data_IF_883754007778
#
_entry.id   IF_883754007778
#
_cell.length_a   1.000
_cell.length_b   1.000
_cell.length_c   1.000
_cell.angle_alpha   90.00
_cell.angle_beta   90.00
_cell.angle_gamma   90.00
#
_symmetry.space_group_name_H-M   'P 1'
#
loop_
_entity.id
_entity.type
_entity.pdbx_description
1 polymer ?
#
# COMPACT_ATOMS: atom_id res chain seq x y z
N UNK A 1 29.55 20.05 -24.33
CA UNK A 1 29.81 19.01 -23.37
C UNK A 1 28.74 18.32 -23.25
N UNK A 2 28.54 16.68 -23.76
CA UNK A 2 27.21 16.29 -23.62
C UNK A 2 26.89 15.16 -21.84
N UNK A 3 25.99 15.99 -21.08
CA UNK A 3 25.83 14.64 -19.97
C UNK A 3 25.39 13.76 -20.79
N UNK A 4 25.69 12.59 -19.38
CA UNK A 4 25.60 11.40 -19.76
C UNK A 4 24.06 10.61 -19.61
N UNK A 5 23.00 11.04 -20.67
CA UNK A 5 21.60 10.26 -20.34
C UNK A 5 21.32 9.00 -19.98
N UNK A 6 20.83 8.60 -18.86
CA UNK A 6 20.23 7.33 -18.67
C UNK A 6 19.22 7.28 -18.96
N UNK A 7 18.36 6.12 -19.84
CA UNK A 7 17.53 5.70 -20.16
C UNK A 7 16.78 4.86 -18.78
N UNK A 8 15.92 5.58 -18.11
CA UNK A 8 14.74 5.12 -16.90
C UNK A 8 13.30 4.31 -17.38
N UNK A 9 12.55 3.60 -16.67
CA UNK A 9 11.12 3.87 -16.27
C UNK A 9 10.44 4.07 -15.00
N UNK A 10 9.68 4.63 -15.12
CA UNK A 10 9.19 5.70 -14.22
C UNK A 10 8.02 4.11 -13.49
N UNK A 11 8.52 4.65 -12.04
CA UNK A 11 7.82 2.93 -11.40
C UNK A 11 6.86 4.34 -10.71
N UNK A 12 6.97 5.51 -9.68
CA UNK A 12 6.37 6.28 -9.07
C UNK A 12 6.73 7.96 -9.69
N UNK A 13 5.26 8.04 -10.08
CA UNK A 13 5.56 10.21 -10.32
C UNK A 13 5.60 10.48 -9.04
N UNK A 14 6.05 12.06 -9.57
CA UNK A 14 6.16 12.64 -8.25
C UNK A 14 5.39 13.94 -8.83
N UNK A 15 5.45 15.14 -7.78
CA UNK A 15 4.87 16.73 -7.55
C UNK A 15 5.27 17.43 -8.68
N UNK A 16 6.73 17.07 -8.97
CA UNK A 16 7.78 17.96 -9.91
C UNK A 16 8.11 17.50 -10.92
N UNK A 17 7.99 17.49 -12.22
CA UNK A 17 8.26 17.13 -13.33
C UNK A 17 9.87 16.78 -13.64
N UNK A 18 10.61 18.01 -12.82
CA UNK A 18 12.38 17.90 -13.03
C UNK A 18 12.86 18.37 -11.77
N UNK A 19 13.43 17.01 -10.96
CA UNK A 19 14.17 17.13 -9.63
C UNK A 19 15.66 17.18 -10.29
N UNK A 20 16.50 17.76 -9.68
CA UNK A 20 17.59 17.57 -9.07
C UNK A 20 17.88 17.40 -7.89
N UNK A 21 19.39 17.05 -7.63
CA UNK A 21 20.05 16.52 -6.26
C UNK A 21 20.82 15.36 -6.62
N UNK A 22 22.06 15.35 -5.08
CA UNK A 22 22.66 14.78 -5.03
C UNK A 22 22.70 13.71 -5.25
N UNK A 23 23.51 12.27 -5.92
CA UNK A 23 23.08 10.76 -5.57
C UNK A 23 23.18 10.71 -4.12
N UNK A 24 22.82 10.23 -3.23
CA UNK A 24 22.95 9.51 -2.29
C UNK A 24 22.83 8.14 -2.17
N UNK A 25 24.33 7.09 -1.64
CA UNK A 25 24.45 5.34 -1.55
C UNK A 25 24.93 5.48 -0.44
N UNK A 26 24.65 6.25 0.41
CA UNK A 26 24.97 5.53 1.73
C UNK A 26 23.91 4.96 2.90
N UNK A 27 22.76 4.42 2.30
CA UNK A 27 21.60 3.99 2.77
C UNK A 27 21.44 4.91 3.96
N UNK A 28 21.82 5.88 4.20
CA UNK A 28 21.29 6.88 5.59
C UNK A 28 20.85 7.50 4.80
N UNK A 29 19.68 8.56 5.83
CA UNK A 29 18.98 9.77 5.38
C UNK A 29 19.69 10.86 5.27
N UNK A 30 19.39 11.53 4.07
CA UNK A 30 20.16 12.13 3.69
C UNK A 30 19.13 13.47 2.72
N UNK A 31 18.85 14.95 3.40
CA UNK A 31 17.20 15.25 2.72
C UNK A 31 17.88 16.19 1.83
N UNK A 32 16.96 15.68 1.12
CA UNK A 32 16.84 16.53 -0.77
C UNK A 32 17.52 15.57 -1.70
N UNK A 33 18.66 14.90 -1.59
CA UNK A 33 19.06 14.12 -2.19
C UNK A 33 18.17 13.08 -3.25
N UNK A 34 19.25 12.19 -3.94
CA UNK A 34 19.02 11.49 -4.98
C UNK A 34 19.11 9.88 -4.51
N UNK A 35 18.32 9.48 -3.69
CA UNK A 35 18.76 8.05 -3.40
C UNK A 35 19.21 7.24 -4.19
N UNK A 36 20.23 6.08 -4.57
CA UNK A 36 20.42 5.15 -5.92
C UNK A 36 20.75 3.92 -4.86
N UNK A 37 19.85 2.75 -5.23
CA UNK A 37 19.89 1.50 -4.85
C UNK A 37 19.41 0.68 -6.02
N UNK A 38 20.09 -0.22 -6.12
CA UNK A 38 20.57 -1.41 -6.89
C UNK A 38 18.63 -2.07 -6.56
N UNK A 39 18.32 -2.37 -5.17
CA UNK A 39 16.38 -2.92 -5.07
C UNK A 39 16.14 -1.75 -3.74
N UNK A 40 15.15 -1.69 -3.86
CA UNK A 40 14.14 -0.86 -2.38
C UNK A 40 13.95 -2.00 -1.44
N UNK A 41 14.35 -1.90 -0.89
CA UNK A 41 14.01 -2.48 0.80
C UNK A 41 13.90 -2.07 2.01
N UNK A 42 13.26 -2.90 2.95
CA UNK A 42 12.88 -1.77 4.05
C UNK A 42 13.71 -1.32 4.76
N UNK A 43 14.97 -1.87 4.98
CA UNK A 43 16.22 -1.23 5.63
C UNK A 43 16.96 0.18 4.72
N UNK A 44 15.89 0.51 3.83
CA UNK A 44 16.42 1.87 3.04
C UNK A 44 15.03 3.00 3.46
N UNK A 45 14.62 2.60 4.84
CA UNK A 45 12.98 3.27 4.75
C UNK A 45 13.12 4.65 4.95
N UNK A 46 14.13 4.66 5.82
CA UNK A 46 14.59 6.51 6.40
C UNK A 46 15.04 7.13 5.13
N UNK A 47 16.31 6.42 4.46
CA UNK A 47 16.62 6.98 3.25
C UNK A 47 16.20 7.45 2.19
N UNK A 48 14.53 6.39 1.92
CA UNK A 48 13.95 6.66 1.05
C UNK A 48 13.01 8.08 0.69
N UNK A 49 12.83 8.09 2.54
CA UNK A 49 11.97 9.42 3.23
C UNK A 49 12.61 10.55 3.03
N UNK A 50 13.90 10.49 3.33
CA UNK A 50 14.60 12.14 3.09
C UNK A 50 14.73 12.27 1.86
N UNK A 51 14.72 11.79 1.02
CA UNK A 51 15.09 11.97 -0.66
C UNK A 51 13.91 12.51 -1.13
N UNK A 52 14.23 13.05 -2.27
CA UNK A 52 13.97 14.20 -3.20
C UNK A 52 12.97 12.92 -4.33
N UNK A 53 13.76 11.91 -4.48
CA UNK A 53 13.89 10.84 -5.65
C UNK A 53 14.21 10.13 -5.56
N UNK A 54 13.96 8.76 -5.84
CA UNK A 54 14.83 7.66 -5.39
C UNK A 54 14.98 6.87 -7.53
N UNK A 55 15.90 6.37 -7.28
CA UNK A 55 16.65 5.29 -9.12
C UNK A 55 17.11 4.21 -8.09
N UNK A 56 16.48 2.80 -9.03
CA UNK A 56 16.57 1.52 -8.31
C UNK A 56 17.19 1.04 -9.81
N UNK A 57 17.83 0.06 -9.62
CA UNK A 57 18.28 -1.27 -10.92
C UNK A 57 17.07 -2.39 -10.62
N UNK A 58 16.59 -2.84 -9.89
CA UNK A 58 15.38 -3.54 -9.72
C UNK A 58 14.25 -3.15 -9.22
N UNK A 59 13.12 -3.56 -9.59
CA UNK A 59 11.67 -3.10 -8.95
C UNK A 59 10.72 -2.67 -9.81
N UNK A 60 9.43 -3.04 -9.43
CA UNK A 60 7.76 -3.13 -10.22
C UNK A 60 6.61 -1.91 -9.87
N UNK A 61 6.46 -1.74 -10.64
CA UNK A 61 5.59 -0.36 -10.65
C UNK A 61 4.80 -0.64 -9.07
N UNK A 62 4.14 -1.83 -8.93
CA UNK A 62 3.54 -2.27 -7.69
C UNK A 62 3.97 -2.76 -5.90
N UNK A 63 5.72 -2.56 -6.33
CA UNK A 63 6.73 -3.16 -5.32
C UNK A 63 6.39 -2.16 -4.08
N UNK A 64 6.45 -3.34 -2.67
CA UNK A 64 5.86 -2.58 -1.45
C UNK A 64 6.63 -1.46 -1.52
N UNK A 65 8.08 -1.26 -1.14
CA UNK A 65 8.63 -0.05 -1.23
C UNK A 65 8.73 1.05 -1.85
N UNK A 66 8.35 0.80 -3.07
CA UNK A 66 7.57 1.59 -4.53
C UNK A 66 5.80 2.36 -3.82
N UNK A 67 5.12 1.51 -3.24
CA UNK A 67 4.03 1.78 -2.78
C UNK A 67 4.15 3.10 -1.69
N UNK A 68 5.72 3.07 -0.91
CA UNK A 68 5.87 4.25 -0.16
C UNK A 68 6.11 5.14 -0.56
N UNK A 69 6.99 5.05 -1.37
CA UNK A 69 7.90 6.46 -2.37
C UNK A 69 6.41 6.58 -3.01
N UNK A 70 5.09 6.51 -3.63
CA UNK A 70 4.27 6.43 -4.33
C UNK A 70 3.32 7.51 -3.38
N UNK A 71 3.34 6.82 -2.14
CA UNK A 71 1.82 7.44 -0.87
C UNK A 71 2.88 8.64 -0.63
N UNK A 72 4.00 8.70 -0.66
CA UNK A 72 4.82 10.18 -0.53
C UNK A 72 4.81 11.20 -1.69
N UNK A 73 4.49 10.84 -2.47
CA UNK A 73 4.85 11.60 -3.53
C UNK A 73 6.18 11.54 -4.46
N UNK A 74 7.40 10.67 -3.73
CA UNK A 74 8.36 10.63 -3.95
C UNK A 74 8.44 9.95 -5.34
N UNK A 75 9.25 10.38 -6.36
CA UNK A 75 8.99 9.71 -7.68
C UNK A 75 10.22 8.49 -7.42
N UNK A 76 10.26 7.31 -8.30
CA UNK A 76 11.07 6.25 -8.65
C UNK A 76 11.21 5.98 -10.37
N UNK A 77 12.75 6.60 -10.36
CA UNK A 77 12.75 6.08 -11.60
C UNK A 77 13.95 4.16 -11.45
N UNK A 78 13.35 3.34 -12.12
CA UNK A 78 14.01 2.35 -12.50
C UNK A 78 15.19 2.34 -13.65
N UNK A 79 16.00 1.90 -13.62
CA UNK A 79 17.23 1.93 -14.89
C UNK A 79 17.92 0.63 -14.67
N UNK A 80 18.49 0.57 -16.20
CA UNK A 80 19.15 -1.06 -16.17
C UNK A 80 20.41 -1.21 -14.87
N UNK A 81 20.52 -2.39 -14.36
CA UNK A 81 21.38 -2.14 -13.35
C UNK A 81 22.73 -1.74 -13.74
N UNK A 82 23.17 -2.21 -15.04
CA UNK A 82 25.05 -1.70 -15.92
C UNK A 82 24.31 -0.69 -15.55
N UNK A 83 23.36 0.60 -16.05
CA UNK A 83 23.57 2.25 -15.86
C UNK A 83 23.67 2.40 -14.29
N UNK A 84 22.98 1.50 -13.51
CA UNK A 84 22.78 2.52 -12.12
C UNK A 84 24.33 3.13 -11.54
N UNK A 85 25.34 2.23 -11.79
CA UNK A 85 26.88 2.71 -11.39
C UNK A 85 26.42 3.87 -12.21
N UNK A 86 26.37 4.22 -13.19
CA UNK A 86 26.92 5.79 -13.43
C UNK A 86 25.98 6.77 -13.39
N UNK A 87 25.11 6.31 -12.51
CA UNK A 87 23.88 7.56 -11.63
C UNK A 87 24.70 7.90 -10.27
N UNK A 88 25.75 9.10 -10.60
CA UNK A 88 26.84 9.50 -9.39
C UNK A 88 27.16 10.84 -9.48
N UNK A 89 27.19 11.28 -8.23
CA UNK A 89 27.67 13.12 -8.25
C UNK A 89 25.94 14.02 -8.34
N UNK A 90 26.18 15.25 -9.23
CA UNK A 90 24.58 15.82 -9.05
C UNK A 90 23.89 15.11 -10.31
N UNK A 91 22.72 15.05 -10.44
CA UNK A 91 21.88 14.23 -11.41
C UNK A 91 20.59 15.38 -11.14
N UNK A 92 20.18 15.11 -12.62
CA UNK A 92 18.67 15.90 -13.20
C UNK A 92 17.82 14.47 -13.85
N UNK A 93 16.36 14.29 -13.07
CA UNK A 93 15.69 13.40 -13.33
C UNK A 93 14.57 14.11 -14.04
N UNK A 94 14.42 13.74 -15.34
CA UNK A 94 13.53 14.26 -16.15
C UNK A 94 12.51 13.17 -16.27
N UNK A 95 10.67 12.78 -15.35
CA UNK A 95 10.09 12.33 -15.05
C UNK A 95 9.22 11.78 -16.36
N UNK A 96 8.80 12.74 -17.24
CA UNK A 96 8.08 12.57 -18.32
C UNK A 96 8.96 12.14 -19.40
N UNK A 97 10.28 12.20 -19.74
CA UNK A 97 11.22 11.59 -20.76
C UNK A 97 11.45 10.00 -19.49
N UNK A 98 11.30 9.58 -18.70
CA UNK A 98 11.53 9.05 -18.07
C UNK A 98 13.39 9.04 -18.31
N UNK A 99 14.20 9.73 -17.83
CA UNK A 99 15.86 9.86 -18.30
C UNK A 99 16.14 10.90 -16.81
N UNK A 100 17.70 9.86 -16.71
CA UNK A 100 18.73 10.66 -15.69
C UNK A 100 19.65 11.37 -16.49
N UNK A 101 19.78 12.94 -16.38
CA UNK A 101 21.46 13.52 -16.16
C UNK A 101 21.69 13.93 -15.60
N UNK A 102 22.98 12.82 -16.34
CA UNK A 102 23.95 12.99 -14.88
C UNK A 102 25.02 14.93 -15.49
N UNK A 103 24.81 15.83 -14.96
CA UNK A 103 24.79 16.94 -15.43
C UNK A 103 26.98 16.73 -15.47
N UNK A 104 26.88 18.10 -15.98
CA UNK A 104 27.22 19.57 -15.72
C UNK A 104 26.05 20.87 -17.20
N UNK A 105 25.09 20.80 -15.98
CA UNK A 105 24.32 22.05 -16.38
C UNK A 105 23.72 22.41 -17.75
N UNK A 106 22.19 22.28 -17.56
CA UNK A 106 21.65 23.60 -18.16
C UNK A 106 20.09 23.12 -18.95
N UNK A 107 18.97 23.31 -17.81
CA UNK A 107 17.54 23.59 -18.18
C UNK A 107 17.13 23.21 -19.46
N UNK A 108 15.38 23.40 -19.65
CA UNK A 108 13.99 23.50 -20.75
C UNK A 108 13.73 23.04 -21.42
N UNK A 109 12.36 22.23 -22.36
CA UNK A 109 11.26 23.06 -21.83
C UNK A 109 10.00 21.71 -22.49
N UNK A 110 8.70 21.68 -21.61
CA UNK A 110 7.25 22.36 -22.62
C UNK A 110 6.60 20.99 -22.92
N UNK A 111 5.44 20.97 -22.63
CA UNK A 111 4.42 19.71 -22.63
C UNK A 111 3.43 19.83 -23.79
N UNK A 112 1.99 18.83 -24.00
CA UNK A 112 1.68 18.91 -24.75
C UNK A 112 0.24 17.95 -24.14
N UNK A 113 -0.88 18.49 -23.99
CA UNK A 113 -2.25 17.79 -23.29
C UNK A 113 -2.65 15.97 -23.61
N UNK A 114 -3.04 15.43 -22.62
CA UNK A 114 -3.90 14.45 -22.85
C UNK A 114 -4.87 14.08 -22.14
N UNK A 115 -6.55 14.13 -22.43
CA UNK A 115 -7.79 13.64 -22.07
C UNK A 115 -8.02 14.04 -20.54
N UNK A 116 -9.52 13.89 -20.57
CA UNK A 116 -10.59 14.11 -19.41
C UNK A 116 -10.03 13.75 -18.53
N UNK A 117 -9.30 14.41 -17.29
CA UNK A 117 -8.74 13.97 -16.03
C UNK A 117 -9.43 13.94 -15.15
N UNK A 118 -9.61 12.54 -14.20
CA UNK A 118 -11.18 12.21 -13.67
C UNK A 118 -10.90 13.43 -12.19
N UNK A 119 -11.91 13.38 -11.75
CA UNK A 119 -12.08 14.65 -10.79
C UNK A 119 -12.86 13.65 -9.25
N UNK A 120 -12.52 14.56 -8.29
CA UNK A 120 -13.40 13.90 -7.16
C UNK A 120 -14.86 13.27 -6.62
N UNK A 121 -15.01 13.88 -7.91
CA UNK A 121 -16.79 13.90 -8.07
C UNK A 121 -17.00 12.23 -8.33
N UNK A 122 -16.23 12.21 -9.59
CA UNK A 122 -16.01 10.53 -10.20
C UNK A 122 -15.87 9.65 -8.88
N UNK A 123 -14.87 9.74 -7.99
CA UNK A 123 -14.64 8.66 -7.23
C UNK A 123 -15.56 8.09 -6.17
N UNK A 124 -17.16 8.68 -6.29
CA UNK A 124 -17.76 8.83 -5.30
C UNK A 124 -17.12 8.42 -3.14
N UNK A 125 -17.12 7.95 -2.73
CA UNK A 125 -16.10 8.31 -1.66
C UNK A 125 -14.59 7.50 -1.14
N UNK A 126 -13.84 8.38 -1.00
CA UNK A 126 -12.21 8.23 -1.23
C UNK A 126 -11.64 7.20 -0.34
N UNK A 127 -10.98 6.48 -0.30
CA UNK A 127 -10.46 5.35 1.51
C UNK A 127 -8.78 6.04 0.84
N UNK A 128 -8.23 6.72 1.53
CA UNK A 128 -6.76 7.14 1.26
C UNK A 128 -5.70 6.20 1.92
N UNK A 129 -4.95 5.36 1.29
CA UNK A 129 -3.45 4.32 1.71
C UNK A 129 -2.47 5.20 2.33
N UNK A 130 -2.58 5.04 3.71
CA UNK A 130 -1.46 6.04 3.95
C UNK A 130 -0.17 4.46 4.89
N UNK A 131 0.91 5.44 5.10
CA UNK A 131 2.22 4.68 5.63
C UNK A 131 2.33 5.12 7.04
N UNK A 132 1.91 6.39 6.96
CA UNK A 132 1.99 7.11 8.70
C UNK A 132 0.96 8.23 8.94
N UNK A 133 1.00 8.97 10.33
CA UNK A 133 0.15 9.69 10.63
C UNK A 133 0.08 11.42 9.87
N UNK A 134 1.04 11.35 9.31
CA UNK A 134 1.52 12.39 8.27
C UNK A 134 0.69 12.47 7.26
N UNK A 135 0.62 11.43 6.78
CA UNK A 135 -0.43 10.79 5.55
C UNK A 135 -1.81 11.98 5.92
N UNK A 136 -2.13 11.38 6.78
CA UNK A 136 -3.90 11.92 7.39
C UNK A 136 -3.91 13.48 7.62
N UNK A 137 -2.72 13.55 7.78
CA UNK A 137 -2.64 15.24 8.29
C UNK A 137 -2.39 16.08 7.04
N UNK A 138 -1.69 15.47 6.15
CA UNK A 138 -1.53 15.52 4.42
C UNK A 138 -3.51 15.71 3.71
N UNK A 139 -4.21 15.16 4.20
CA UNK A 139 -5.39 14.56 3.15
C UNK A 139 -6.28 15.72 4.18
N UNK A 140 -6.16 15.76 5.54
CA UNK A 140 -6.91 16.97 5.77
C UNK A 140 -6.72 18.33 5.52
N UNK A 141 -5.67 18.66 5.62
CA UNK A 141 -5.20 20.10 5.08
C UNK A 141 -5.63 20.48 3.79
N UNK A 142 -6.37 19.55 3.25
CA UNK A 142 -6.40 19.77 1.39
C UNK A 142 -8.18 20.43 1.45
N UNK A 143 -8.14 21.01 2.44
CA UNK A 143 -9.39 22.03 2.90
C UNK A 143 -10.83 21.41 2.65
N UNK A 144 -12.36 21.81 2.45
CA UNK A 144 -13.49 21.17 2.80
C UNK A 144 -13.76 19.74 2.02
N UNK A 145 -12.89 19.40 0.89
CA UNK A 145 -13.27 18.72 0.04
C UNK A 145 -12.30 17.24 0.88
N UNK A 146 -11.48 17.25 2.17
CA UNK A 146 -11.05 16.61 2.63
C UNK A 146 -12.11 15.70 3.25
N UNK A 147 -13.09 15.88 3.59
CA UNK A 147 -14.07 15.20 4.26
C UNK A 147 -15.00 14.10 3.21
N UNK A 148 -14.53 14.42 1.91
CA UNK A 148 -15.43 13.46 1.26
C UNK A 148 -14.01 12.17 0.97
N UNK A 149 -12.69 12.04 1.64
CA UNK A 149 -11.87 10.64 2.20
C UNK A 149 -12.80 10.27 3.87
N UNK A 150 -13.34 9.17 3.24
CA UNK A 150 -14.36 8.95 4.80
C UNK A 150 -13.54 8.16 5.37
N UNK A 151 -12.39 7.09 4.99
CA UNK A 151 -11.66 6.18 5.14
C UNK A 151 -9.96 6.38 5.42
N UNK A 152 -9.49 5.91 6.00
CA UNK A 152 -7.64 5.78 5.87
C UNK A 152 -7.80 4.69 5.99
N UNK A 153 -6.83 3.70 5.68
CA UNK A 153 -6.07 2.30 5.27
C UNK A 153 -4.82 2.25 5.63
N UNK A 154 -4.52 1.60 6.53
CA UNK A 154 -2.77 1.20 6.93
C UNK A 154 -2.89 -0.23 7.10
N UNK A 155 -1.77 -0.89 6.42
CA UNK A 155 -1.18 -1.88 6.86
C UNK A 155 -0.46 -1.99 8.07
N UNK A 156 -0.94 -3.06 8.75
CA UNK A 156 -0.18 -3.36 10.18
C UNK A 156 1.04 -3.89 9.68
N UNK A 157 1.84 -4.04 8.85
CA UNK A 157 3.58 -4.38 8.57
C UNK A 157 3.87 -3.00 8.04
N UNK A 158 3.23 -2.29 8.19
CA UNK A 158 4.18 -0.66 7.67
C UNK A 158 4.10 -0.17 8.70
N UNK A 159 3.09 0.27 9.55
CA UNK A 159 2.93 0.72 10.89
C UNK A 159 3.88 -0.30 11.98
N UNK A 160 4.63 -1.29 12.02
CA UNK A 160 5.31 -1.97 12.41
C UNK A 160 6.68 -1.89 11.94
N UNK A 161 6.77 -1.32 10.33
CA UNK A 161 8.02 -0.93 10.37
C UNK A 161 8.26 0.47 10.57
N UNK A 162 7.57 1.58 10.69
CA UNK A 162 7.70 2.88 10.61
C UNK A 162 7.98 2.87 12.71
N UNK A 163 7.48 2.36 13.35
CA UNK A 163 7.56 1.95 14.60
C UNK A 163 8.81 0.96 15.16
N UNK A 164 9.53 0.55 14.46
CA UNK A 164 10.70 -0.13 14.43
C UNK A 164 10.29 -1.52 15.61
N UNK A 165 8.74 -2.18 15.34
CA UNK A 165 8.24 -3.33 15.79
C UNK A 165 8.64 -4.47 15.08
N UNK A 166 8.55 -5.50 15.54
CA UNK A 166 9.31 -6.81 15.07
C UNK A 166 7.94 -8.13 14.92
N UNK A 167 7.10 -8.20 14.59
CA UNK A 167 5.76 -8.86 15.34
C UNK A 167 6.37 -10.42 15.41
N UNK A 168 6.73 -11.20 14.22
CA UNK A 168 7.40 -12.51 14.54
C UNK A 168 8.22 -12.44 15.78
N UNK A 169 9.25 -11.56 16.34
CA UNK A 169 10.06 -11.22 17.46
C UNK A 169 9.39 -11.56 18.65
N UNK A 170 7.93 -10.60 18.55
CA UNK A 170 7.24 -10.40 19.88
C UNK A 170 6.53 -11.64 19.73
N UNK A 171 5.65 -11.99 18.72
CA UNK A 171 4.98 -13.46 18.77
C UNK A 171 5.55 -14.88 19.44
N UNK A 172 6.96 -14.91 19.10
CA UNK A 172 7.94 -15.29 19.72
C UNK A 172 8.42 -15.52 20.81
N UNK A 173 7.83 -14.31 21.60
CA UNK A 173 8.48 -14.66 23.07
C UNK A 173 7.36 -14.57 24.03
N UNK A 174 7.60 -14.26 25.03
CA UNK A 174 6.78 -14.11 26.64
C UNK A 174 5.30 -13.56 26.25
N UNK A 175 4.28 -14.10 26.81
CA UNK A 175 2.91 -13.09 26.75
C UNK A 175 2.91 -11.54 26.82
N UNK A 176 4.29 -11.25 28.01
CA UNK A 176 4.40 -9.99 28.23
C UNK A 176 4.81 -9.27 26.72
N UNK A 177 5.74 -9.90 26.20
CA UNK A 177 6.66 -9.60 24.74
C UNK A 177 4.95 -9.33 23.83
N UNK A 178 4.23 -10.23 24.03
CA UNK A 178 2.48 -10.33 23.21
C UNK A 178 2.13 -9.07 23.12
N UNK A 179 1.71 -8.71 24.71
CA UNK A 179 0.78 -7.69 25.02
C UNK A 179 1.80 -6.09 24.54
N UNK A 180 2.44 -6.10 24.85
CA UNK A 180 3.76 -5.24 24.87
C UNK A 180 3.46 -4.67 23.02
N UNK A 181 3.78 -5.59 22.26
CA UNK A 181 3.61 -5.55 21.00
C UNK A 181 2.09 -4.70 20.36
N UNK A 182 0.87 -5.31 21.06
CA UNK A 182 -0.14 -5.07 21.11
C UNK A 182 -0.37 -3.65 21.99
N UNK A 183 -0.15 -3.17 22.55
CA UNK A 183 -0.13 -1.53 23.30
C UNK A 183 0.91 -0.94 22.41
N UNK A 184 2.14 -1.27 21.62
CA UNK A 184 2.64 -0.44 20.71
C UNK A 184 1.98 -0.06 19.71
N UNK A 185 1.06 -0.82 18.68
CA UNK A 185 0.32 -1.19 17.96
C UNK A 185 -0.91 -0.01 18.60
N UNK A 186 -1.63 -0.17 19.16
CA UNK A 186 -2.84 0.52 20.07
C UNK A 186 -2.53 1.77 20.04
N UNK A 187 -1.00 2.07 20.75
CA UNK A 187 -0.68 3.55 20.37
C UNK A 187 -0.32 4.34 19.50
N UNK A 188 -0.19 3.41 18.32
CA UNK A 188 0.21 4.27 16.61
C UNK A 188 -1.27 4.71 16.26
N UNK A 189 -2.13 3.51 16.73
CA UNK A 189 -3.61 3.56 16.07
C UNK A 189 -4.48 5.12 16.78
N UNK A 190 -3.84 5.25 18.09
CA UNK A 190 -5.06 6.34 18.74
C UNK A 190 -4.23 7.30 18.56
N UNK A 191 -3.04 7.53 18.17
CA UNK A 191 -3.02 9.00 17.39
C UNK A 191 -3.38 9.41 16.02
N UNK A 192 -3.37 8.24 15.36
CA UNK A 192 -4.35 8.45 14.12
C UNK A 192 -5.81 8.66 14.48
N UNK A 193 -6.37 7.78 15.26
CA UNK A 193 -7.71 8.32 15.25
C UNK A 193 -8.00 9.52 15.93
N UNK A 194 -7.18 10.04 16.54
CA UNK A 194 -7.24 11.75 17.54
C UNK A 194 -7.06 13.00 15.82
N UNK A 195 -6.43 11.87 14.80
CA UNK A 195 -6.10 13.12 13.67
C UNK A 195 -7.25 12.98 12.58
N UNK A 196 -8.33 12.13 12.81
CA UNK A 196 -9.60 11.94 12.20
C UNK A 196 -10.86 12.88 12.47
N UNK A 197 -11.19 13.35 11.06
CA UNK A 197 -12.76 14.15 11.23
C UNK A 197 -13.46 13.37 11.65
N UNK A 198 -14.50 13.84 11.98
CA UNK A 198 -15.69 13.21 12.64
C UNK A 198 -16.38 11.99 12.63
N UNK A 199 -16.51 12.18 10.78
CA UNK A 199 -17.31 10.82 10.14
C UNK A 199 -16.31 10.23 9.33
N UNK A 200 -15.00 10.38 9.80
CA UNK A 200 -13.60 9.73 8.90
C UNK A 200 -13.68 8.51 9.98
N UNK A 201 -13.44 7.12 9.30
CA UNK A 201 -13.00 5.95 9.89
C UNK A 201 -11.59 5.64 9.77
N UNK A 202 -10.83 4.49 10.41
CA UNK A 202 -9.25 3.76 10.36
C UNK A 202 -9.73 2.65 10.04
N UNK A 203 -9.35 2.13 8.73
CA UNK A 203 -9.09 0.75 8.43
C UNK A 203 -7.70 -0.20 8.29
N UNK A 204 -7.80 -0.98 9.89
CA UNK A 204 -5.98 -1.91 10.15
C UNK A 204 -6.56 -3.06 8.72
N UNK A 205 -5.51 -3.07 8.45
CA UNK A 205 -5.36 -4.28 7.68
C UNK A 205 -4.37 -5.33 8.58
N UNK A 206 -4.79 -6.25 9.00
CA UNK A 206 -4.15 -7.34 10.01
C UNK A 206 -2.73 -7.95 9.13
N UNK A 207 -2.25 -8.29 10.10
CA UNK A 207 -0.87 -8.63 9.64
C UNK A 207 -0.45 -9.30 8.75
N UNK A 208 0.38 -9.06 7.08
CA UNK A 208 0.23 -9.73 5.74
C UNK A 208 1.77 -9.72 5.54
N UNK A 209 2.89 -10.85 6.22
CA UNK A 209 3.99 -10.80 5.80
C UNK A 209 4.15 -12.09 5.43
N UNK A 210 4.72 -12.03 4.12
CA UNK A 210 5.69 -12.99 3.21
C UNK A 210 6.92 -13.23 4.11
N UNK A 211 7.27 -14.31 3.61
CA UNK A 211 8.75 -15.34 4.16
C UNK A 211 9.49 -14.12 4.16
N UNK A 212 9.72 -13.68 2.75
CA UNK A 212 10.96 -13.07 2.43
C UNK A 212 10.99 -11.53 2.91
N UNK A 213 9.79 -10.75 3.41
CA UNK A 213 9.40 -9.90 4.08
C UNK A 213 9.80 -9.75 5.45
N UNK A 214 9.32 -10.84 6.20
CA UNK A 214 9.47 -11.91 7.37
C UNK A 214 11.06 -11.79 7.79
N UNK A 215 11.48 -12.62 7.15
CA UNK A 215 13.07 -12.90 7.18
C UNK A 215 13.76 -11.67 6.98
N UNK A 216 13.71 -10.23 6.95
CA UNK A 216 14.02 -9.17 7.07
C UNK A 216 14.05 -8.32 7.81
N UNK A 217 13.02 -8.06 8.81
CA UNK A 217 12.68 -7.53 9.43
C UNK A 217 12.53 -8.57 10.97
N UNK A 218 13.24 -9.79 11.03
CA UNK A 218 12.96 -10.76 12.38
C UNK A 218 13.91 -11.22 12.74
N UNK A 219 14.74 -11.18 14.36
CA UNK A 219 15.42 -11.62 13.99
C UNK A 219 15.87 -12.61 15.34
N UNK A 220 14.84 -13.08 16.21
CA UNK A 220 15.01 -14.16 16.90
C UNK A 220 14.14 -15.22 16.68
N UNK A 221 12.89 -14.95 16.02
CA UNK A 221 11.68 -15.70 15.54
C UNK A 221 11.98 -16.52 13.93
N UNK A 222 11.79 -17.85 14.02
CA UNK A 222 12.33 -18.65 12.95
C UNK A 222 11.13 -18.25 11.70
N UNK A 223 11.74 -18.09 10.53
CA UNK A 223 11.38 -17.61 9.49
C UNK A 223 11.66 -18.84 8.44
N UNK A 224 10.06 -19.44 7.80
CA UNK A 224 10.26 -20.70 7.05
C UNK A 224 11.13 -19.91 5.82
N UNK A 225 11.72 -20.26 4.88
CA UNK A 225 12.76 -19.85 3.60
C UNK A 225 11.17 -20.83 2.56
N UNK A 226 10.21 -19.90 2.06
CA UNK A 226 9.73 -20.43 0.88
C UNK A 226 10.10 -20.40 -0.59
N UNK A 227 9.87 -21.38 -1.33
CA UNK A 227 10.54 -21.30 -2.71
C UNK A 227 9.38 -20.49 -3.50
N UNK A 228 8.21 -19.66 -3.18
CA UNK A 228 7.38 -18.53 -3.17
C UNK A 228 6.39 -18.06 -2.35
N UNK A 229 7.31 -16.96 -1.69
CA UNK A 229 6.66 -16.02 -0.80
C UNK A 229 5.36 -15.53 -1.25
N UNK A 230 5.25 -15.01 -2.26
CA UNK A 230 3.74 -14.54 -2.83
C UNK A 230 2.64 -15.41 -2.69
N UNK A 231 3.39 -17.07 -2.84
CA UNK A 231 2.03 -17.93 -2.65
C UNK A 231 2.26 -18.89 -1.39
N UNK A 232 3.03 -18.48 -0.31
CA UNK A 232 3.50 -18.96 0.81
C UNK A 232 2.35 -18.88 1.91
N UNK A 233 2.81 -18.96 3.42
CA UNK A 233 2.33 -18.66 4.78
C UNK A 233 2.05 -17.17 4.98
N UNK A 234 0.97 -16.37 4.62
CA UNK A 234 0.98 -15.29 4.75
C UNK A 234 -0.29 -14.81 4.91
N UNK A 235 -0.84 -13.60 4.94
CA UNK A 235 -2.11 -12.99 5.13
C UNK A 235 -2.70 -13.85 6.17
N UNK A 236 -4.53 -14.11 5.67
CA UNK A 236 -5.08 -14.98 6.39
C UNK A 236 -4.99 -16.54 6.99
N UNK A 237 -4.09 -17.13 5.90
CA UNK A 237 -3.58 -18.49 6.11
C UNK A 237 -2.24 -18.31 7.62
N UNK A 238 -1.61 -17.13 7.68
CA UNK A 238 -0.80 -17.29 8.63
C UNK A 238 -1.14 -16.70 10.03
N UNK A 239 -2.20 -15.97 9.53
CA UNK A 239 -3.60 -15.59 11.04
C UNK A 239 -3.90 -16.61 11.57
N UNK A 240 -4.91 -17.55 10.67
CA UNK A 240 -5.27 -18.99 11.05
C UNK A 240 -4.16 -19.78 12.01
N UNK A 241 -2.82 -20.04 11.75
CA UNK A 241 -2.20 -20.41 12.66
C UNK A 241 -1.26 -20.20 13.39
N UNK A 242 -1.85 -18.93 14.12
CA UNK A 242 -1.23 -18.09 14.92
C UNK A 242 -2.03 -17.28 16.59
N UNK A 243 -2.64 -18.17 17.42
CA UNK A 243 -2.65 -17.98 18.26
C UNK A 243 -2.12 -17.05 18.84
N UNK A 244 -0.92 -16.77 19.08
CA UNK A 244 0.22 -15.44 19.58
C UNK A 244 -0.62 -14.02 18.72
N UNK A 245 -0.57 -14.10 17.67
CA UNK A 245 -1.58 -13.20 17.23
C UNK A 245 -3.02 -12.73 17.63
N UNK A 246 -3.49 -12.92 17.33
CA UNK A 246 -5.12 -13.40 18.51
C UNK A 246 -5.02 -12.74 19.90
N UNK A 247 -4.03 -13.23 20.53
CA UNK A 247 -3.96 -12.75 21.78
C UNK A 247 -3.27 -10.96 21.78
N UNK A 248 -2.07 -10.90 20.85
CA UNK A 248 -1.73 -9.73 20.54
C UNK A 248 -2.83 -8.86 19.82
N UNK A 249 -3.39 -9.48 19.06
CA UNK A 249 -4.78 -8.64 18.50
C UNK A 249 -5.79 -7.91 19.64
N UNK A 250 -6.08 -9.15 20.70
CA UNK A 250 -6.95 -8.33 21.77
C UNK A 250 -6.47 -7.66 22.51
N UNK A 251 -4.72 -7.60 23.21
CA UNK A 251 -4.26 -6.38 23.57
C UNK A 251 -4.24 -4.92 22.86
N UNK A 252 -4.28 -4.76 21.20
CA UNK A 252 -4.67 -4.09 20.76
C UNK A 252 -5.92 -3.46 20.78
N UNK A 253 -6.90 -4.66 20.76
CA UNK A 253 -8.36 -3.82 20.73
C UNK A 253 -8.77 -3.73 22.48
N UNK A 254 -8.25 -4.21 23.03
CA UNK A 254 -7.95 -3.73 24.47
C UNK A 254 -7.83 -1.79 25.04
N UNK A 255 -6.60 -2.08 24.57
CA UNK A 255 -5.88 -0.72 25.10
C UNK A 255 -6.31 0.30 24.14
N UNK A 256 -7.25 0.21 22.81
CA UNK A 256 -8.19 1.00 21.75
C UNK A 256 -9.22 1.34 23.26
N UNK A 257 -9.95 0.45 23.39
CA UNK A 257 -11.16 0.64 24.15
C UNK A 257 -10.59 1.46 25.04
N UNK A 258 -9.62 1.45 26.60
CA UNK A 258 -9.19 1.91 27.49
C UNK A 258 -9.57 3.28 26.83
N UNK A 259 -8.17 3.79 25.82
CA UNK A 259 -7.78 5.19 25.61
C UNK A 259 -8.68 5.97 24.84
N UNK A 260 -9.43 5.07 24.08
CA UNK A 260 -10.07 6.04 22.92
C UNK A 260 -11.37 6.00 23.50
N UNK A 261 -11.74 4.87 24.14
CA UNK A 261 -12.97 4.77 24.67
C UNK A 261 -14.60 4.51 23.33
N UNK A 262 -15.34 5.24 23.13
CA UNK A 262 -16.38 5.25 22.01
C UNK A 262 -15.86 5.49 20.81
N UNK A 263 -14.76 6.34 20.59
CA UNK A 263 -13.78 6.78 19.14
C UNK A 263 -13.21 5.33 19.29
N UNK A 264 -13.36 4.23 20.35
CA UNK A 264 -12.54 3.26 19.49
C UNK A 264 -13.06 1.83 18.24
N UNK A 265 -14.27 2.55 18.36
CA UNK A 265 -15.58 2.39 17.29
C UNK A 265 -15.41 2.69 15.86
N UNK A 266 -14.30 3.88 15.87
CA UNK A 266 -13.56 4.11 14.60
C UNK A 266 -12.64 3.42 14.01
N UNK A 267 -12.06 2.36 14.42
CA UNK A 267 -10.77 1.46 13.94
C UNK A 267 -11.64 0.62 13.71
N UNK A 268 -11.56 -0.50 12.17
CA UNK A 268 -12.17 -1.35 11.48
C UNK A 268 -11.01 -2.03 11.17
N UNK A 269 -11.10 -3.36 10.75
CA UNK A 269 -10.43 -4.28 10.97
C UNK A 269 -10.50 -4.91 9.33
N UNK A 270 -9.60 -5.00 8.85
CA UNK A 270 -9.60 -6.08 6.93
C UNK A 270 -8.53 -7.11 7.20
N UNK A 271 -9.10 -8.20 6.67
CA UNK A 271 -8.67 -9.65 6.62
C UNK A 271 -7.94 -9.43 5.02
N UNK A 272 -6.52 -9.58 5.12
CA UNK A 272 -5.43 -10.06 4.29
C UNK A 272 -5.81 -11.41 3.29
N UNK A 273 -5.81 -11.14 1.99
CA UNK A 273 -5.12 -12.65 1.15
C UNK A 273 -6.15 -14.04 1.64
N UNK A 274 -7.49 -13.42 2.01
CA UNK A 274 -8.62 -14.52 1.66
C UNK A 274 -9.13 -15.41 0.59
N UNK A 275 -9.04 -16.39 0.64
CA UNK A 275 -9.32 -17.12 -0.49
C UNK A 275 -11.28 -17.28 -0.57
N UNK A 276 -11.92 -17.62 0.11
CA UNK A 276 -13.33 -18.04 0.31
C UNK A 276 -13.86 -17.30 1.77
N UNK A 277 -15.21 -17.78 1.62
CA UNK A 277 -16.07 -17.64 3.13
C UNK A 277 -16.02 -18.44 3.96
N UNK A 278 -15.17 -19.71 3.77
CA UNK A 278 -14.55 -20.36 5.02
C UNK A 278 -14.07 -20.18 5.45
N UNK A 279 -12.59 -19.66 4.61
CA UNK A 279 -11.27 -19.59 5.49
C UNK A 279 -11.53 -18.11 6.56
N UNK A 280 -12.48 -16.89 5.71
CA UNK A 280 -13.14 -15.90 5.90
C UNK A 280 -14.05 -16.60 7.59
N UNK A 281 -14.58 -17.12 7.34
CA UNK A 281 -15.61 -16.96 8.76
C UNK A 281 -14.78 -17.83 9.58
N UNK A 282 -13.85 -18.75 9.31
CA UNK A 282 -12.84 -19.35 10.30
C UNK A 282 -12.01 -18.67 10.73
N UNK A 283 -11.19 -17.79 10.11
CA UNK A 283 -10.26 -16.44 10.52
C UNK A 283 -10.89 -15.83 11.46
N UNK A 284 -12.14 -15.12 11.77
CA UNK A 284 -13.27 -14.47 11.99
C UNK A 284 -13.08 -15.17 13.74
N UNK A 285 -13.70 -16.46 13.93
CA UNK A 285 -13.94 -17.42 14.75
C UNK A 285 -12.81 -17.43 15.39
N UNK A 286 -11.56 -18.20 14.55
CA UNK A 286 -10.03 -18.46 15.22
C UNK A 286 -9.60 -16.85 15.98
N UNK A 287 -9.59 -15.70 16.22
CA UNK A 287 -9.39 -14.36 16.16
C UNK A 287 -10.96 -13.86 17.47
N UNK A 288 -11.48 -14.66 17.92
CA UNK A 288 -12.57 -14.73 18.68
C UNK A 288 -13.07 -12.68 19.02
N UNK A 289 -13.04 -12.30 17.50
CA UNK A 289 -13.64 -11.15 17.60
C UNK A 289 -14.43 -10.59 18.04
N UNK A 290 -14.59 -9.50 18.78
CA UNK A 290 -15.62 -9.19 19.43
C UNK A 290 -16.77 -8.96 18.07
N UNK A 291 -18.54 -9.21 18.39
CA UNK A 291 -19.28 -8.68 17.54
C UNK A 291 -19.54 -7.82 16.65
N UNK A 292 -19.51 -6.49 17.43
CA UNK A 292 -19.32 -4.97 17.31
C UNK A 292 -18.04 -4.47 16.19
N UNK A 293 -16.95 -5.39 16.35
CA UNK A 293 -15.51 -4.71 15.23
C UNK A 293 -15.88 -5.15 14.32
N UNK A 294 -16.24 -3.96 13.15
CA UNK A 294 -16.14 -4.15 11.56
C UNK A 294 -15.13 -5.21 11.20
N UNK A 295 -15.33 -6.33 10.83
CA UNK A 295 -14.08 -7.09 9.55
C UNK A 295 -14.59 -7.16 8.32
N UNK A 296 -13.95 -6.53 7.35
CA UNK A 296 -13.69 -6.62 5.76
C UNK A 296 -12.50 -7.45 5.33
N UNK A 297 -12.98 -7.92 4.18
CA UNK A 297 -11.92 -8.76 3.54
C UNK A 297 -11.17 -8.31 2.62
N UNK A 298 -10.30 -8.36 1.95
CA UNK A 298 -9.44 -8.26 0.88
C UNK A 298 -9.52 -9.01 -0.44
N UNK A 299 -10.49 -8.88 -1.47
CA UNK A 299 -10.41 -9.65 -2.77
C UNK A 299 -8.98 -9.33 -3.80
N UNK A 300 -8.22 -10.44 -3.39
CA UNK A 300 -6.85 -10.12 -3.65
C UNK A 300 -6.28 -11.70 -4.80
N UNK A 301 -7.23 -12.79 -5.12
CA UNK A 301 -7.01 -13.93 -5.07
C UNK A 301 -8.19 -14.60 -6.41
N UNK A 302 -7.68 -15.01 -7.45
CA UNK A 302 -9.03 -15.51 -8.53
C UNK A 302 -9.90 -15.98 -7.68
N UNK A 303 -9.38 -17.18 -6.81
CA UNK A 303 -10.43 -17.56 -5.84
C UNK A 303 -11.46 -16.78 -4.86
N UNK A 304 -10.78 -15.56 -4.61
CA UNK A 304 -12.18 -14.78 -3.54
C UNK A 304 -12.77 -13.96 -4.70
N UNK A 305 -12.46 -13.70 -5.74
CA UNK A 305 -13.52 -13.09 -7.20
C UNK A 305 -14.85 -13.89 -7.16
N UNK A 306 -14.34 -15.23 -7.44
CA UNK A 306 -15.46 -16.48 -7.29
C UNK A 306 -16.18 -16.47 -6.39
N UNK A 307 -15.99 -16.31 -5.41
CA UNK A 307 -15.99 -16.36 -3.62
C UNK A 307 -16.94 -15.28 -3.42
N UNK A 308 -16.76 -13.96 -3.72
CA UNK A 308 -17.31 -13.03 -3.03
C UNK A 308 -18.67 -13.03 -2.81
N UNK A 309 -20.02 -13.41 -3.35
CA UNK A 309 -21.43 -13.71 -3.13
C UNK A 309 -21.17 -14.74 -1.57
N UNK A 310 -19.96 -15.10 -1.37
CA UNK A 310 -20.63 -15.88 -0.20
C UNK A 310 -19.84 -15.48 0.92
N UNK A 311 -18.54 -14.84 1.08
CA UNK A 311 -17.53 -13.87 1.70
C UNK A 311 -18.50 -12.70 2.16
N UNK A 312 -19.58 -12.40 1.42
CA UNK A 312 -20.55 -11.38 1.61
C UNK A 312 -21.63 -11.69 2.78
N UNK A 313 -22.14 -12.66 2.31
CA UNK A 313 -22.71 -13.53 3.21
C UNK A 313 -22.29 -13.97 4.27
N UNK A 314 -21.04 -14.53 4.89
CA UNK A 314 -20.83 -14.65 5.70
C UNK A 314 -20.14 -13.45 6.68
N UNK A 315 -20.78 -12.50 6.58
CA UNK A 315 -20.85 -11.23 7.83
C UNK A 315 -19.62 -10.07 7.02
N UNK A 316 -18.84 -10.47 5.61
CA UNK A 316 -17.77 -9.19 5.58
C UNK A 316 -18.69 -7.57 5.67
N UNK A 317 -17.98 -7.29 6.57
CA UNK A 317 -18.64 -5.59 6.42
C UNK A 317 -17.96 -4.34 5.03
N UNK A 318 -17.44 -4.77 4.75
CA UNK A 318 -17.06 -3.95 3.28
C UNK A 318 -15.67 -5.11 3.17
N UNK A 319 -15.89 -5.04 0.85
CA UNK A 319 -14.93 -5.55 0.44
C UNK A 319 -13.72 -4.31 0.09
N UNK A 320 -12.51 -5.02 -0.06
CA UNK A 320 -10.93 -4.26 -0.72
C UNK A 320 -10.47 -4.49 -1.82
N UNK A 321 -10.56 -4.25 -3.00
CA UNK A 321 -10.43 -5.09 -4.31
C UNK A 321 -8.72 -4.78 -4.34
N UNK A 322 -7.83 -5.30 -3.78
CA UNK A 322 -6.48 -5.46 -3.62
C UNK A 322 -5.96 -5.70 -5.19
N UNK A 323 -5.97 -4.94 -6.38
CA UNK A 323 -5.93 -4.92 -7.58
C UNK A 323 -3.79 -5.76 -7.91
N UNK A 324 -3.10 -4.86 -6.86
CA UNK A 324 -1.59 -5.25 -7.00
C UNK A 324 -1.39 -6.79 -7.20
N UNK A 325 -1.92 -7.64 -5.91
CA UNK A 325 -2.18 -8.65 -6.07
C UNK A 325 -3.27 -9.85 -7.04
N UNK A 326 -4.23 -8.94 -7.04
CA UNK A 326 -4.93 -9.52 -8.20
C UNK A 326 -4.45 -9.68 -9.64
N UNK A 327 -3.76 -8.60 -10.07
CA UNK A 327 -3.00 -8.94 -11.21
C UNK A 327 -1.77 -9.88 -11.23
N UNK A 328 -1.00 -9.79 -10.30
CA UNK A 328 0.11 -10.70 -10.40
C UNK A 328 -0.80 -12.62 -10.39
N UNK A 329 -1.75 -12.26 -9.69
CA UNK A 329 -2.55 -13.61 -9.88
C UNK A 329 -2.95 -14.46 -11.13
N UNK A 330 -4.09 -13.49 -11.32
CA UNK A 330 -4.52 -13.47 -13.32
C UNK A 330 -3.62 -13.83 -13.83
N UNK A 331 -2.24 -13.11 -14.14
CA UNK A 331 -1.49 -12.68 -15.12
C UNK A 331 -0.40 -14.00 -14.64
N UNK A 332 -0.44 -14.57 -13.81
CA UNK A 332 1.00 -14.90 -13.27
C UNK A 332 2.07 -14.40 -13.31
N UNK A 333 2.28 -12.99 -13.08
CA UNK A 333 3.32 -12.24 -13.52
C UNK A 333 3.78 -11.35 -12.33
N UNK A 334 4.58 -11.99 -11.36
CA UNK A 334 5.23 -11.45 -10.64
C UNK A 334 6.09 -9.92 -10.89
N UNK A 335 5.33 -8.94 -10.30
CA UNK A 335 5.61 -7.30 -10.32
C UNK A 335 7.43 -7.26 -10.14
N UNK A 336 7.88 -8.15 -8.92
CA UNK A 336 9.20 -8.14 -8.52
C UNK A 336 10.25 -8.67 -9.62
N UNK A 337 9.50 -9.34 -10.29
CA UNK A 337 10.35 -10.52 -11.35
C UNK A 337 10.71 -9.69 -12.91
N UNK A 338 11.59 -8.82 -12.69
CA UNK A 338 12.07 -8.14 -14.31
C UNK A 338 12.03 -9.00 -15.11
N UNK A 339 11.92 -9.97 -15.22
CA UNK A 339 12.04 -10.82 -16.81
C UNK A 339 10.38 -11.01 -17.15
N UNK A 340 9.41 -10.42 -16.58
CA UNK A 340 8.02 -10.90 -16.43
C UNK A 340 7.40 -9.51 -16.05
N UNK A 341 8.08 -8.42 -15.98
CA UNK A 341 7.50 -7.44 -15.50
C UNK A 341 6.16 -6.39 -16.40
N UNK A 342 6.59 -6.65 -17.63
CA UNK A 342 5.97 -6.09 -18.76
C UNK A 342 4.20 -6.87 -19.15
N UNK A 343 4.09 -8.36 -18.46
CA UNK A 343 3.10 -9.16 -18.14
C UNK A 343 2.30 -8.66 -17.27
N UNK A 344 2.39 -7.96 -16.30
CA UNK A 344 2.00 -7.22 -15.24
C UNK A 344 1.30 -5.73 -15.27
N UNK A 345 -0.33 -6.35 -15.87
CA UNK A 345 -0.95 -5.26 -16.77
C UNK A 345 -2.24 -4.82 -16.45
N UNK A 346 -2.03 -3.99 -15.14
CA UNK A 346 -3.32 -3.90 -14.60
C UNK A 346 -4.79 -3.49 -15.22
N UNK A 347 -5.04 -2.79 -16.73
CA UNK A 347 -5.80 -3.02 -17.57
C UNK A 347 -6.13 -4.57 -18.29
N UNK A 348 -5.59 -5.30 -18.06
CA UNK A 348 -6.04 -6.85 -18.88
C UNK A 348 -7.26 -7.07 -19.01
N UNK A 349 -7.94 -7.36 -19.42
CA UNK A 349 -9.31 -7.48 -19.99
C UNK A 349 -9.52 -8.64 -19.13
N UNK A 350 -9.14 -9.94 -18.49
CA UNK A 350 -9.27 -10.96 -17.20
C UNK A 350 -9.06 -10.09 -15.45
N UNK A 351 -8.59 -9.37 -15.81
CA UNK A 351 -8.29 -8.39 -14.42
C UNK A 351 -9.46 -7.67 -14.94
N UNK A 352 -9.65 -6.82 -15.14
CA UNK A 352 -10.99 -5.84 -15.34
C UNK A 352 -12.61 -6.81 -15.06
N UNK A 353 -12.22 -8.06 -15.78
CA UNK A 353 -13.65 -9.00 -15.77
C UNK A 353 -13.79 -9.54 -14.27
N UNK A 354 -12.10 -9.76 -13.63
CA UNK A 354 -12.39 -9.97 -12.10
C UNK A 354 -13.13 -8.96 -11.11
N UNK A 355 -12.46 -7.47 -11.12
CA UNK A 355 -12.78 -6.65 -10.84
C UNK A 355 -14.44 -6.21 -10.97
N UNK A 356 -14.95 -6.13 -11.95
CA UNK A 356 -16.19 -6.03 -12.44
C UNK A 356 -16.83 -7.11 -11.79
N UNK A 357 -17.03 -8.57 -11.70
CA UNK A 357 -17.65 -9.95 -10.72
C UNK A 357 -17.72 -9.55 -9.39
N UNK A 358 -16.43 -9.02 -8.60
CA UNK A 358 -16.44 -8.46 -7.34
C UNK A 358 -17.59 -7.47 -6.94
N UNK A 359 -17.60 -6.26 -8.24
CA UNK A 359 -18.53 -5.09 -7.81
C UNK A 359 -19.87 -5.62 -8.06
N UNK A 360 -19.51 -6.32 -8.54
CA UNK A 360 -21.79 -6.62 -9.10
C UNK A 360 -21.92 -7.94 -7.83
N UNK A 361 -21.13 -8.23 -7.72
CA UNK A 361 -21.41 -9.60 -6.32
C UNK A 361 -21.73 -8.73 -5.29
N UNK A 362 -20.99 -7.91 -4.87
CA UNK A 362 -21.07 -6.92 -3.70
C UNK A 362 -21.87 -6.09 -3.67
N UNK A 363 -22.71 -5.68 -5.13
CA UNK A 363 -23.68 -4.58 -4.74
C UNK A 363 -25.13 -5.72 -4.96
N UNK A 364 -24.69 -6.95 -5.69
CA UNK A 364 -25.52 -7.63 -5.40
C UNK A 364 -26.25 -8.07 -3.91
N UNK A 365 -25.45 -8.08 -2.56
CA UNK A 365 -25.34 -8.89 -1.70
C UNK A 365 -25.63 -7.45 -0.84
N UNK A 366 -25.69 -6.05 -1.56
CA UNK A 366 -25.64 -5.12 -0.35
C UNK A 366 -23.89 -4.34 0.59
N UNK A 367 -22.77 -5.29 0.29
CA UNK A 367 -22.15 -5.27 0.81
C UNK A 367 -21.19 -4.15 -0.10
N UNK A 368 -20.68 -3.41 0.85
CA UNK A 368 -19.37 -1.69 0.34
C UNK A 368 -19.00 -2.43 -0.23
N UNK A 369 -18.07 -2.01 -1.31
CA UNK A 369 -16.86 -1.97 -1.87
C UNK A 369 -15.87 -0.78 -2.32
N UNK A 370 -14.76 -1.23 -2.44
CA UNK A 370 -13.86 -0.47 -2.56
C UNK A 370 -12.68 -1.15 -3.44
N UNK A 371 -12.19 -0.23 -4.83
CA UNK A 371 -11.33 -0.72 -5.55
C UNK A 371 -10.28 0.01 -5.62
N UNK A 372 -9.02 -0.66 -5.30
CA UNK A 372 -7.72 -0.07 -5.10
C UNK A 372 -7.47 0.40 -6.64
N UNK A 373 -7.00 2.15 -6.91
CA UNK A 373 -6.94 2.61 -8.23
C UNK A 373 -5.23 3.62 -8.52
N UNK A 374 -4.42 2.89 -9.02
CA UNK A 374 -3.65 3.65 -9.49
C UNK A 374 -3.81 5.38 -10.15
N UNK A 375 -3.77 6.43 -9.52
CA UNK A 375 -3.88 7.90 -10.61
C UNK A 375 -3.81 7.02 -11.67
N UNK A 376 -3.10 7.00 -12.57
CA UNK A 376 -2.99 6.67 -13.99
C UNK A 376 -3.80 5.73 -14.59
N UNK A 377 -4.84 4.30 -13.76
CA UNK A 377 -5.51 3.39 -13.82
C UNK A 377 -6.87 3.75 -13.83
N UNK A 378 -7.39 5.21 -13.14
CA UNK A 378 -8.59 5.41 -12.13
C UNK A 378 -9.25 5.67 -13.67
N UNK A 379 -9.13 6.54 -14.10
CA UNK A 379 -9.80 6.79 -15.68
C UNK A 379 -10.51 5.50 -16.48
N UNK A 380 -9.84 4.51 -16.92
CA UNK A 380 -9.63 3.20 -17.50
C UNK A 380 -11.12 2.59 -16.54
N UNK A 381 -10.34 2.41 -14.97
CA UNK A 381 -11.67 1.91 -14.02
C UNK A 381 -13.18 2.59 -13.94
N UNK A 382 -13.20 4.03 -14.03
CA UNK A 382 -14.57 4.26 -13.76
C UNK A 382 -14.82 4.52 -15.47
N UNK A 383 -14.57 3.94 -16.50
CA UNK A 383 -15.23 3.62 -18.00
C UNK A 383 -15.82 1.84 -17.63
N UNK A 384 -15.03 1.22 -17.14
CA UNK A 384 -15.11 0.06 -17.63
C UNK A 384 -15.85 -0.81 -16.46
N UNK A 385 -15.85 -0.61 -14.93
CA UNK A 385 -16.23 -0.49 -13.76
C UNK A 385 -17.40 -0.64 -13.53
N UNK A 386 -18.69 -1.59 -13.07
CA UNK A 386 -19.87 -0.93 -12.81
C UNK A 386 -19.45 0.17 -11.36
N UNK A 387 -19.77 1.46 -10.88
CA UNK A 387 -19.92 1.97 -9.94
C UNK A 387 -19.60 1.48 -8.88
N UNK A 388 -18.11 1.17 -8.26
CA UNK A 388 -18.49 0.77 -7.04
C UNK A 388 -18.73 1.96 -5.70
N UNK A 389 -18.71 1.94 -4.34
CA UNK A 389 -19.17 2.35 -3.35
C UNK A 389 -17.92 3.37 -3.00
N UNK A 390 -16.56 3.35 -3.76
CA UNK A 390 -15.38 3.86 -3.45
C UNK A 390 -14.08 3.82 -3.77
N UNK A 391 -13.08 4.23 -4.27
CA UNK A 391 -12.01 3.48 -4.41
C UNK A 391 -10.86 4.29 -3.61
N UNK A 392 -10.14 3.38 -3.52
CA UNK A 392 -8.78 3.78 -2.88
C UNK A 392 -7.76 3.60 -3.47
N UNK A 393 -6.81 4.49 -3.00
CA UNK A 393 -5.53 5.07 -3.25
C UNK A 393 -4.65 5.78 -2.76
N UNK A 394 -3.45 5.62 -3.47
CA UNK A 394 -2.46 6.54 -1.92
C UNK A 394 -2.23 7.85 -1.66
N UNK A 395 -1.88 7.92 -1.10
CA UNK A 395 -2.00 9.77 -0.04
C UNK A 395 -1.73 10.77 -1.40
N UNK A 396 -0.69 10.65 -1.94
CA UNK A 396 -0.18 11.66 -3.10
C UNK A 396 -1.11 11.61 -4.17
N UNK A 397 -1.59 10.39 -4.70
CA UNK A 397 -2.32 10.28 -6.14
C UNK A 397 -3.96 11.17 -5.63
N UNK A 398 -4.22 10.94 -4.48
CA UNK A 398 -5.76 11.14 -3.70
C UNK A 398 -5.72 12.52 -3.74
N UNK A 399 -4.54 12.94 -3.20
CA UNK A 399 -4.46 14.58 -3.07
C UNK A 399 -4.23 15.22 -4.28
N UNK A 400 -3.60 14.83 -5.22
CA UNK A 400 -3.91 15.54 -6.56
C UNK A 400 -5.13 15.39 -7.05
N UNK A 401 -5.80 14.51 -7.02
CA UNK A 401 -7.14 14.09 -7.52
C UNK A 401 -7.90 15.07 -6.15
N UNK A 402 -7.77 15.47 -5.26
CA UNK A 402 -8.07 16.88 -4.09
C UNK A 402 -8.08 18.10 -4.47
N UNK A 403 -7.09 18.68 -4.69
CA UNK A 403 -6.66 19.60 -5.36
C UNK A 403 -6.90 20.55 -6.55
N UNK A 404 -7.15 19.29 -7.28
CA UNK A 404 -7.76 19.60 -8.81
C UNK A 404 -8.84 19.96 -9.05
N UNK A 405 -10.31 19.29 -8.17
CA UNK A 405 -11.68 19.71 -8.02
C UNK A 405 -11.73 20.81 -7.36
#
# INVERSE_FOLDING_TARGET
MSGRRIQGFLLSDGTEKVLRGTCNRTRSPLQGSILVASSLEAGLYDAMVASRAVVCGAGGLTGHMQSICRGRGIPVLRVDESDLAGVTGEVTLHLESQSIIVESDTVSRAASPEAGEPSLDDLGSACAVIADLQDIATINACGPDAKRVDSFFIREEFLCLAAGLRPLDSMGGSPADITAYGQAVADRLCGFVEALLPEQRLVLRLLDLRSDHAARVTELAQVAVEPNPELGLHGARWLLGSNAYRDALHAVLGSLRERLGDEAGRVHLSVPFVNDAEEFATLSRHLELPADVPVSAFIETPAAVHATAAICASGASELFVGTKDLVQFYLAADRGNHLVAGSYQTRHPAVIDGMRRVVQSARATGTPVRVFALGADLGHYLEQLPPPDGYMMCTAELQQVILRS
#
